data_IF_255688624351
#
_entry.id   IF_255688624351
#
_cell.length_a   1.000
_cell.length_b   1.000
_cell.length_c   1.000
_cell.angle_alpha   90.00
_cell.angle_beta   90.00
_cell.angle_gamma   90.00
#
_symmetry.space_group_name_H-M   'P 1'
#
loop_
_entity.id
_entity.type
_entity.pdbx_description
1 polymer ?
#
# COMPACT_ATOMS: atom_id res chain seq x y z
N UNK A 1 -71.06 1.08 -11.01
CA UNK A 1 -70.36 0.85 -9.83
C UNK A 1 -68.72 0.16 -10.57
N UNK A 2 -67.79 0.87 -10.99
CA UNK A 2 -66.69 0.15 -11.60
C UNK A 2 -65.69 0.39 -10.16
N UNK A 3 -64.96 -0.76 -10.24
CA UNK A 3 -63.50 -0.47 -8.84
C UNK A 3 -62.41 -0.12 -9.58
N UNK A 4 -61.50 0.97 -8.52
CA UNK A 4 -61.23 1.10 -9.25
C UNK A 4 -59.33 0.50 -8.67
N UNK A 5 -58.86 0.06 -9.45
CA UNK A 5 -57.66 -0.51 -9.26
C UNK A 5 -56.83 0.27 -9.40
N UNK A 6 -56.43 -0.37 -7.87
CA UNK A 6 -55.05 0.31 -7.45
C UNK A 6 -53.69 0.54 -8.13
N UNK A 7 -52.90 0.62 -9.05
CA UNK A 7 -51.51 0.22 -9.89
C UNK A 7 -50.87 0.66 -8.36
N UNK A 8 -50.40 -0.21 -7.97
CA UNK A 8 -48.62 -0.10 -7.16
C UNK A 8 -47.66 0.21 -7.84
N UNK A 9 -47.13 0.83 -8.20
CA UNK A 9 -46.13 1.30 -8.78
C UNK A 9 -44.84 0.57 -8.14
N UNK A 10 -44.34 -0.38 -7.67
CA UNK A 10 -43.38 -0.92 -6.59
C UNK A 10 -42.26 0.03 -7.94
N UNK A 11 -41.56 1.19 -7.06
CA UNK A 11 -40.19 1.85 -7.85
C UNK A 11 -38.46 0.80 -6.81
N UNK A 12 -38.82 -0.22 -7.69
CA UNK A 12 -37.12 -0.92 -7.37
C UNK A 12 -35.93 0.11 -7.75
N UNK A 13 -35.46 0.70 -6.44
CA UNK A 13 -33.97 1.31 -6.56
C UNK A 13 -33.46 0.80 -6.62
N UNK A 14 -32.62 0.27 -7.94
CA UNK A 14 -31.24 -0.58 -8.07
C UNK A 14 -30.50 0.54 -7.28
N UNK A 15 -30.02 -0.47 -6.13
CA UNK A 15 -28.64 0.24 -5.45
C UNK A 15 -27.40 -0.76 -6.23
N UNK A 16 -26.94 -0.03 -7.75
CA UNK A 16 -25.21 -0.53 -8.04
C UNK A 16 -24.45 -0.23 -7.07
N UNK A 17 -24.29 -1.08 -6.43
CA UNK A 17 -22.92 -0.96 -5.80
C UNK A 17 -21.53 -0.82 -6.98
N UNK A 18 -21.41 -0.09 -6.59
CA UNK A 18 -20.15 0.49 -7.48
C UNK A 18 -18.71 -0.53 -6.88
N UNK A 19 -18.76 -1.79 -7.78
CA UNK A 19 -17.59 -1.87 -7.17
C UNK A 19 -16.36 -0.94 -7.38
N UNK A 20 -15.71 -0.51 -6.42
CA UNK A 20 -14.51 0.26 -6.19
C UNK A 20 -13.32 -1.05 -6.86
N UNK A 21 -12.83 -0.64 -8.01
CA UNK A 21 -11.66 -1.52 -8.62
C UNK A 21 -11.10 -1.28 -7.30
N UNK A 22 -9.94 -2.97 -7.10
CA UNK A 22 -9.13 -2.61 -6.20
C UNK A 22 -7.76 -1.95 -6.58
N UNK A 23 -7.84 -0.44 -6.44
CA UNK A 23 -6.80 0.32 -6.76
C UNK A 23 -5.44 -0.13 -6.31
N UNK A 24 -4.64 -0.36 -7.18
CA UNK A 24 -3.41 -0.90 -6.71
C UNK A 24 -2.34 -0.05 -6.14
N UNK A 25 -2.49 1.35 -5.99
CA UNK A 25 -1.95 2.10 -5.38
C UNK A 25 -3.10 2.76 -4.20
N UNK A 26 -1.90 3.79 -3.20
CA UNK A 26 -2.87 4.61 -2.15
C UNK A 26 -1.54 5.76 -1.99
N UNK A 27 -2.24 6.94 -1.16
CA UNK A 27 -1.21 7.53 -1.07
C UNK A 27 -0.61 7.49 0.30
N UNK A 28 0.02 8.25 0.44
CA UNK A 28 1.11 8.36 2.18
C UNK A 28 0.28 8.43 3.08
N UNK A 29 -0.58 9.20 2.94
CA UNK A 29 -1.78 9.67 4.16
C UNK A 29 -2.81 8.56 4.56
N UNK A 30 -3.25 7.46 3.32
CA UNK A 30 -3.53 6.35 3.55
C UNK A 30 -2.94 5.27 3.79
N UNK A 31 -1.70 4.99 3.46
CA UNK A 31 -0.47 4.27 3.85
C UNK A 31 -0.45 4.62 5.45
N UNK A 32 -0.11 5.82 6.01
CA UNK A 32 -0.07 5.72 7.51
C UNK A 32 -0.83 5.46 7.88
N UNK A 33 -2.29 6.10 7.69
CA UNK A 33 -3.56 5.91 8.75
C UNK A 33 -3.54 4.40 8.62
N UNK A 34 -3.59 3.34 7.54
CA UNK A 34 -3.71 1.70 7.60
C UNK A 34 -2.38 1.38 8.03
N UNK A 35 -1.10 1.67 8.50
CA UNK A 35 -0.58 0.98 9.16
C UNK A 35 -0.38 1.01 10.94
N UNK A 36 -0.83 2.27 10.67
CA UNK A 36 -1.14 2.59 12.42
C UNK A 36 -2.13 2.08 13.00
N UNK A 37 -3.37 1.48 12.51
CA UNK A 37 -4.50 1.02 12.71
C UNK A 37 -4.15 -0.49 12.71
N UNK A 38 -3.21 -1.19 12.18
CA UNK A 38 -2.95 -2.36 12.10
C UNK A 38 -3.66 -2.89 10.89
N UNK A 39 -4.02 -2.46 10.00
CA UNK A 39 -5.19 -2.43 8.46
C UNK A 39 -4.08 -2.71 7.65
N UNK A 40 -2.99 -2.60 7.31
CA UNK A 40 -1.60 -3.35 6.09
C UNK A 40 -0.52 -3.27 6.54
N UNK A 41 0.51 -4.17 6.50
CA UNK A 41 2.00 -3.77 6.73
C UNK A 41 2.37 -3.12 5.83
N UNK A 42 3.29 -1.82 6.41
CA UNK A 42 3.63 -1.22 5.79
C UNK A 42 5.33 -2.09 5.70
N UNK A 43 5.71 -1.89 4.09
CA UNK A 43 7.53 -2.07 4.10
C UNK A 43 8.26 -1.01 3.10
N UNK A 44 8.73 -0.53 4.09
CA UNK A 44 9.86 0.23 2.96
C UNK A 44 10.90 -0.22 2.50
N UNK A 45 10.72 -0.20 0.98
CA UNK A 45 11.83 -0.67 0.04
C UNK A 45 13.12 -0.30 -0.34
N UNK A 46 13.10 0.99 0.48
CA UNK A 46 14.35 2.10 0.07
C UNK A 46 16.06 0.87 0.58
N UNK A 47 17.00 1.68 0.11
CA UNK A 47 18.43 1.50 0.81
C UNK A 47 18.42 1.67 1.83
N UNK A 48 19.49 0.54 2.57
CA UNK A 48 19.62 1.20 3.57
C UNK A 48 20.72 2.51 4.15
N UNK A 49 21.71 2.75 3.23
CA UNK A 49 21.38 4.24 3.57
C UNK A 49 21.00 5.86 3.42
N UNK A 50 19.95 5.07 2.89
CA UNK A 50 18.51 6.03 2.80
C UNK A 50 17.62 6.04 4.50
N UNK A 51 17.80 5.07 4.25
CA UNK A 51 16.71 4.47 5.75
C UNK A 51 18.22 5.53 7.03
N UNK A 52 19.07 5.28 6.63
CA UNK A 52 20.28 6.16 7.46
C UNK A 52 20.22 7.65 7.96
N UNK A 53 19.88 7.71 6.69
CA UNK A 53 20.10 9.67 6.34
C UNK A 53 18.56 9.86 6.48
N UNK A 54 17.71 9.53 6.74
CA UNK A 54 16.26 10.19 6.65
C UNK A 54 15.32 9.69 7.36
N UNK A 55 15.60 8.40 8.25
CA UNK A 55 14.80 7.68 8.96
C UNK A 55 14.17 6.86 8.36
N UNK A 56 12.72 6.22 8.87
CA UNK A 56 11.98 5.47 8.01
C UNK A 56 10.38 5.71 8.72
N UNK A 57 9.28 5.48 7.90
CA UNK A 57 8.09 5.22 8.50
C UNK A 57 8.13 4.80 9.90
N UNK A 58 7.15 5.39 10.63
CA UNK A 58 6.89 4.57 12.24
C UNK A 58 6.37 3.56 11.58
N UNK A 59 6.11 1.98 12.21
CA UNK A 59 5.67 0.68 11.78
C UNK A 59 6.06 0.06 10.93
N UNK A 60 6.71 1.14 9.87
CA UNK A 60 7.61 -0.14 8.65
C UNK A 60 8.74 -0.91 9.24
N UNK A 61 8.33 -1.74 8.33
CA UNK A 61 9.04 -2.76 8.06
C UNK A 61 10.23 -2.58 7.13
N UNK A 62 11.19 -2.83 7.09
CA UNK A 62 12.83 -2.24 6.14
C UNK A 62 13.36 -3.81 5.59
N UNK A 63 12.77 -4.02 4.26
CA UNK A 63 13.34 -4.99 3.42
C UNK A 63 13.50 -4.38 2.09
N UNK A 64 14.84 -3.88 1.85
CA UNK A 64 15.21 -3.41 0.13
C UNK A 64 15.36 -4.10 -0.41
N UNK A 65 14.43 -3.83 -2.06
CA UNK A 65 14.20 -4.27 -3.02
C UNK A 65 15.93 -4.30 -3.91
N UNK A 66 16.78 -3.96 -3.18
CA UNK A 66 18.11 -3.24 -3.73
C UNK A 66 19.01 -4.66 -2.53
N UNK A 67 18.56 -5.26 -2.06
CA UNK A 67 19.85 -6.08 -1.30
C UNK A 67 20.30 -7.28 -1.85
N UNK A 68 21.29 -7.82 -0.72
CA UNK A 68 22.03 -9.18 -1.44
C UNK A 68 20.59 -10.16 -2.15
N UNK A 69 20.87 -10.91 -2.73
CA UNK A 69 20.19 -11.94 -3.03
C UNK A 69 18.81 -11.23 -3.99
N UNK A 70 18.80 -9.92 -3.93
CA UNK A 70 18.07 -9.22 -5.18
C UNK A 70 16.13 -9.75 -4.68
N UNK A 71 15.45 -10.00 -6.47
CA UNK A 71 14.27 -10.17 -5.91
C UNK A 71 13.93 -10.93 -4.94
N UNK A 72 14.58 -12.17 -5.79
CA UNK A 72 14.34 -13.85 -4.31
C UNK A 72 14.50 -13.31 -3.10
N UNK A 73 15.24 -12.88 -2.78
CA UNK A 73 15.50 -12.24 -1.44
C UNK A 73 14.37 -11.68 -0.60
N UNK A 74 14.17 -10.84 -1.60
CA UNK A 74 13.28 -9.91 -1.17
C UNK A 74 11.65 -10.52 -0.82
N UNK A 75 11.19 -11.36 -1.94
CA UNK A 75 9.85 -11.94 -1.68
C UNK A 75 9.88 -13.14 -0.41
N UNK A 76 11.07 -14.16 -0.32
CA UNK A 76 11.31 -15.08 0.93
C UNK A 76 10.73 -13.91 2.16
N UNK A 77 11.89 -12.85 2.25
CA UNK A 77 11.35 -11.86 3.19
C UNK A 77 10.08 -11.78 3.74
N UNK A 78 9.26 -11.28 2.72
CA UNK A 78 7.96 -11.05 2.75
C UNK A 78 6.88 -12.05 2.98
N UNK A 79 7.60 -12.90 2.06
CA UNK A 79 6.44 -14.91 2.33
C UNK A 79 6.94 -14.95 4.16
N UNK A 80 7.89 -14.79 4.30
CA UNK A 80 8.25 -14.90 5.82
C UNK A 80 7.79 -14.60 6.91
N UNK A 81 7.38 -12.68 6.76
CA UNK A 81 6.89 -12.02 7.40
C UNK A 81 5.40 -11.99 7.42
N UNK A 82 4.77 -12.75 6.40
CA UNK A 82 3.54 -12.94 6.40
C UNK A 82 2.81 -14.26 6.84
N UNK A 83 3.69 -15.02 7.14
CA UNK A 83 3.29 -16.90 7.48
C UNK A 83 3.04 -17.25 6.07
N UNK A 84 3.62 -17.31 4.90
CA UNK A 84 2.61 -17.50 3.63
C UNK A 84 1.57 -17.20 3.88
N UNK A 85 0.85 -16.17 4.24
CA UNK A 85 -0.24 -15.98 3.94
C UNK A 85 -0.30 -14.91 2.92
N UNK A 86 -0.63 -15.34 1.14
CA UNK A 86 -0.39 -14.15 0.28
C UNK A 86 -1.19 -12.77 -0.11
N UNK A 87 -2.77 -13.91 0.65
CA UNK A 87 -3.47 -12.53 0.76
C UNK A 87 -3.59 -11.19 1.74
N UNK A 88 -2.71 -11.11 2.96
CA UNK A 88 -1.87 -10.46 3.92
C UNK A 88 -2.07 -8.40 3.03
N UNK A 89 -2.53 -7.77 3.28
CA UNK A 89 -2.54 -6.32 3.07
C UNK A 89 -1.54 -6.05 3.10
N UNK A 90 -0.50 -5.49 2.27
CA UNK A 90 0.74 -5.15 2.07
C UNK A 90 0.74 -3.89 1.59
N UNK A 91 1.61 -2.42 2.06
CA UNK A 91 1.58 -1.54 1.26
C UNK A 91 3.26 -1.31 1.06
N UNK A 92 3.96 -0.59 0.44
CA UNK A 92 5.06 -0.75 0.07
C UNK A 92 5.85 0.77 -0.67
N UNK A 93 6.45 1.36 0.37
CA UNK A 93 6.70 2.81 -0.11
C UNK A 93 8.64 2.79 -0.31
N UNK A 94 9.00 3.23 -1.82
CA UNK A 94 10.52 4.04 -1.69
C UNK A 94 10.57 5.18 -1.44
N UNK A 95 11.32 6.00 -2.50
CA UNK A 95 11.78 7.09 -2.37
C UNK A 95 10.16 8.14 -3.27
N UNK A 96 10.69 7.64 -4.12
CA UNK A 96 9.24 7.95 -4.97
C UNK A 96 8.15 7.28 -5.87
N UNK A 97 8.26 6.25 -5.38
CA UNK A 97 6.86 5.64 -5.73
C UNK A 97 7.85 4.19 -6.93
N UNK A 98 8.68 4.72 -7.49
CA UNK A 98 9.20 3.71 -8.88
C UNK A 98 9.35 2.62 -8.22
N UNK A 99 10.56 2.43 -6.96
CA UNK A 99 10.73 0.96 -6.57
C UNK A 99 9.64 0.64 -6.12
N UNK A 100 8.92 0.86 -5.08
CA UNK A 100 7.88 0.20 -4.35
C UNK A 100 6.59 0.17 -5.63
N UNK A 101 6.82 0.60 -6.55
CA UNK A 101 5.47 -0.14 -7.60
C UNK A 101 6.20 -1.65 -8.19
N UNK A 102 7.72 -1.21 -8.38
CA UNK A 102 8.33 -2.61 -9.18
C UNK A 102 8.28 -3.76 -8.13
N UNK A 103 8.41 -3.62 -7.14
CA UNK A 103 7.93 -4.36 -5.35
C UNK A 103 6.52 -5.03 -5.74
N UNK A 104 5.36 -4.20 -5.32
CA UNK A 104 4.64 -4.49 -5.91
C UNK A 104 4.42 -5.26 -6.93
N UNK A 105 4.49 -5.09 -8.15
CA UNK A 105 4.36 -6.00 -9.63
C UNK A 105 5.28 -7.39 -9.02
N UNK A 106 6.58 -7.02 -8.56
CA UNK A 106 7.10 -8.59 -8.56
C UNK A 106 6.53 -9.76 -7.20
N UNK A 107 5.93 -8.76 -6.00
CA UNK A 107 4.87 -9.68 -5.33
C UNK A 107 3.48 -10.34 -5.98
N UNK A 108 3.17 -9.27 -6.75
CA UNK A 108 1.81 -10.34 -7.35
C UNK A 108 2.32 -11.09 -8.34
N UNK A 109 3.10 -11.03 -9.18
CA UNK A 109 3.85 -12.28 -9.87
C UNK A 109 4.19 -13.43 -9.09
N UNK A 110 4.77 -13.12 -7.58
CA UNK A 110 4.99 -13.93 -6.58
C UNK A 110 3.81 -14.59 -5.86
N UNK A 111 2.48 -14.29 -6.16
CA UNK A 111 1.08 -14.99 -5.79
C UNK A 111 0.64 -13.75 -5.14
N UNK A 112 1.12 -12.75 -4.49
CA UNK A 112 0.03 -11.62 -3.48
C UNK A 112 -1.04 -11.49 -4.13
N UNK A 113 -1.86 -11.24 -3.34
CA UNK A 113 -3.20 -10.74 -3.73
C UNK A 113 -3.46 -8.93 -3.58
N UNK A 114 -3.04 -8.98 -2.33
CA UNK A 114 -3.51 -7.14 -1.90
C UNK A 114 -2.09 -6.72 -1.29
N UNK A 115 -1.47 -5.83 -2.59
CA UNK A 115 0.01 -5.27 -2.09
C UNK A 115 -0.26 -3.96 -3.27
N UNK A 116 -0.24 -2.74 -2.60
CA UNK A 116 -0.46 -1.80 -2.83
C UNK A 116 0.75 -1.02 -3.13
N UNK A 117 1.03 0.04 -4.15
CA UNK A 117 2.30 1.42 -4.12
C UNK A 117 2.02 2.50 -3.46
N UNK A 118 2.41 2.61 -2.54
CA UNK A 118 2.35 4.51 -2.05
C UNK A 118 3.42 5.44 -3.09
N UNK A 119 2.27 6.27 -3.88
CA UNK A 119 2.78 6.56 -5.35
C UNK A 119 3.29 7.35 -5.00
N UNK A 120 3.25 8.28 -4.23
CA UNK A 120 3.74 9.65 -3.59
C UNK A 120 5.32 9.21 -3.57
N UNK A 121 5.65 7.94 -2.77
CA UNK A 121 6.61 7.80 -1.96
C UNK A 121 6.90 8.70 -0.45
N UNK A 122 8.42 8.35 -0.02
CA UNK A 122 8.86 9.10 0.90
C UNK A 122 9.01 10.55 0.73
N UNK A 123 9.71 10.92 -0.46
CA UNK A 123 10.46 12.45 -0.59
C UNK A 123 9.33 12.97 -1.67
N UNK A 124 8.00 12.31 -1.91
CA UNK A 124 7.49 12.97 -2.76
C UNK A 124 7.43 12.90 -4.36
N UNK A 125 7.19 12.47 -5.53
CA UNK A 125 7.35 13.46 -7.10
C UNK A 125 6.68 14.09 -7.69
N UNK A 126 6.47 14.44 -8.91
CA UNK A 126 5.79 15.49 -9.60
C UNK A 126 4.66 15.46 -10.19
N UNK A 127 4.42 14.00 -9.81
CA UNK A 127 3.11 13.47 -10.40
C UNK A 127 2.36 13.20 -9.66
N UNK A 128 2.88 12.51 -8.54
CA UNK A 128 2.08 12.65 -7.23
C UNK A 128 1.68 13.41 -6.47
N UNK A 129 2.84 14.30 -5.80
CA UNK A 129 2.29 14.99 -5.46
C UNK A 129 3.63 14.72 -4.21
N UNK A 130 3.25 15.55 -2.63
CA UNK A 130 4.40 15.51 -1.59
C UNK A 130 4.03 14.10 -0.55
N UNK A 131 5.19 13.40 -0.51
CA UNK A 131 5.45 12.55 0.01
C UNK A 131 5.62 12.50 1.39
N UNK A 132 5.59 11.36 2.21
CA UNK A 132 5.76 11.11 3.77
C UNK A 132 6.28 12.16 4.55
N UNK A 133 7.44 12.58 3.94
CA UNK A 133 8.23 13.66 5.00
C UNK A 133 7.36 14.93 4.68
N UNK A 134 6.89 15.28 3.40
CA UNK A 134 6.39 16.81 3.08
C UNK A 134 4.99 16.73 3.82
N UNK A 135 4.26 15.61 4.16
CA UNK A 135 3.32 15.42 4.93
C UNK A 135 3.71 15.29 6.73
N UNK A 136 4.98 15.56 6.76
CA UNK A 136 5.29 15.31 8.06
C UNK A 136 4.92 14.15 8.83
N UNK A 137 4.58 13.10 8.10
CA UNK A 137 3.99 11.88 8.82
C UNK A 137 5.34 11.01 9.74
N UNK A 138 4.74 10.32 10.76
CA UNK A 138 5.45 10.07 11.82
C UNK A 138 7.10 9.34 11.23
N UNK A 139 8.04 9.39 11.47
CA UNK A 139 9.60 8.63 11.37
C UNK A 139 10.25 8.31 12.38
N UNK A 140 10.86 7.25 12.01
CA UNK A 140 12.02 7.27 13.55
C UNK A 140 12.87 7.36 12.72
N UNK A 141 14.42 7.32 13.42
CA UNK A 141 15.69 7.45 13.09
C UNK A 141 15.62 5.62 13.02
N UNK A 142 16.69 5.77 12.12
CA UNK A 142 17.70 4.17 12.00
C UNK A 142 19.42 4.62 12.09
N UNK A 143 19.52 4.19 13.43
CA UNK A 143 20.69 4.53 13.62
C UNK A 143 21.94 2.95 13.52
N UNK A 144 21.20 1.55 12.82
CA UNK A 144 21.85 0.19 13.19
C UNK A 144 21.01 -0.25 11.88
N UNK A 145 20.41 0.32 10.60
CA UNK A 145 19.92 -0.28 9.17
C UNK A 145 21.32 -1.09 8.84
#
# INVERSE_FOLDING_TARGET
MAPIRLMFLILLLGMTTIARADEKVITALEANFQAYGGLRILIDVRAPMEWKKTGVPVGAKQFSIEGFGGTTTFVAKVTKLVGGNKNMPISLICARGTRSSRAAHILSEAGFTNVKNVREGFLGNRKDGPGWLKHKLPIRPCRNC
#
